data_IF_950275527954
#
_entry.id   IF_950275527954
#
_cell.length_a   1.000
_cell.length_b   1.000
_cell.length_c   1.000
_cell.angle_alpha   90.00
_cell.angle_beta   90.00
_cell.angle_gamma   90.00
#
_symmetry.space_group_name_H-M   'P 1'
#
loop_
_entity.id
_entity.type
_entity.pdbx_description
1 polymer ?
#
# COMPACT_ATOMS: atom_id res chain seq x y z
N UNK A 1 11.65 -17.64 -1.35
CA UNK A 1 11.97 -16.38 -1.62
C UNK A 1 10.53 -15.84 -1.21
N UNK A 2 10.47 -15.02 -0.19
CA UNK A 2 9.53 -14.09 0.96
C UNK A 2 9.51 -12.60 0.33
N UNK A 3 8.60 -12.03 -0.60
CA UNK A 3 8.78 -10.59 -0.82
C UNK A 3 7.68 -10.33 -0.35
N UNK A 4 7.81 -8.68 0.23
CA UNK A 4 7.28 -7.86 0.39
C UNK A 4 7.21 -6.97 -0.43
N UNK A 5 5.71 -5.90 -1.18
CA UNK A 5 6.02 -4.77 -2.00
C UNK A 5 5.62 -4.12 -0.80
N UNK A 6 6.30 -2.48 -1.25
CA UNK A 6 5.53 -1.24 0.02
C UNK A 6 5.41 -0.25 -1.29
N UNK A 7 4.71 0.66 -1.41
CA UNK A 7 4.19 1.51 -1.36
C UNK A 7 3.43 2.83 -0.88
N UNK A 8 3.10 3.81 -1.18
CA UNK A 8 3.17 4.74 -0.55
C UNK A 8 1.82 4.70 -0.20
N UNK A 9 0.64 5.33 -1.18
CA UNK A 9 -0.84 4.94 -1.28
C UNK A 9 -1.52 4.38 -2.65
N UNK A 10 -2.25 3.78 -2.46
CA UNK A 10 -3.81 3.30 -3.44
C UNK A 10 -4.55 4.48 -3.10
N UNK A 11 -4.41 5.66 -4.35
CA UNK A 11 -5.64 6.66 -4.19
C UNK A 11 -5.92 7.15 -5.85
N UNK A 12 -5.42 7.07 -6.72
CA UNK A 12 -5.78 6.81 -8.11
C UNK A 12 -4.88 6.16 -8.60
N UNK A 13 -5.22 5.24 -10.06
CA UNK A 13 -4.86 5.09 -11.30
C UNK A 13 -3.78 5.55 -11.78
N UNK A 14 -2.21 5.40 -11.17
CA UNK A 14 -1.70 6.27 -11.80
C UNK A 14 -0.16 5.55 -12.39
N UNK A 15 1.03 6.04 -12.62
CA UNK A 15 1.51 5.16 -13.29
C UNK A 15 2.35 3.90 -11.94
N UNK A 16 2.64 4.71 -11.14
CA UNK A 16 3.33 3.57 -10.08
C UNK A 16 2.88 2.32 -9.62
N UNK A 17 1.23 3.18 -9.89
CA UNK A 17 0.08 1.41 -8.75
C UNK A 17 -0.44 0.37 -10.60
N UNK A 18 0.27 0.97 -11.71
CA UNK A 18 0.26 -0.12 -12.62
C UNK A 18 1.88 -0.57 -13.07
N UNK A 19 2.89 0.34 -12.43
CA UNK A 19 3.80 -0.84 -11.74
C UNK A 19 4.31 -1.71 -11.06
N UNK A 20 2.93 -1.29 -9.44
CA UNK A 20 3.14 -2.15 -8.43
C UNK A 20 1.78 -3.35 -8.69
N UNK A 21 0.89 -2.88 -10.22
CA UNK A 21 0.58 -4.28 -10.72
C UNK A 21 1.05 -5.52 -11.13
N UNK A 22 2.19 -4.75 -12.28
CA UNK A 22 2.96 -5.52 -12.91
C UNK A 22 4.22 -7.06 -11.47
N UNK A 23 4.40 -5.48 -10.67
CA UNK A 23 4.99 -6.83 -9.55
C UNK A 23 4.44 -7.92 -9.03
N UNK A 24 3.26 -7.37 -8.74
CA UNK A 24 1.92 -8.43 -8.07
C UNK A 24 1.71 -9.32 -9.09
N UNK A 25 1.93 -9.05 -10.35
CA UNK A 25 1.78 -10.03 -11.96
C UNK A 25 2.55 -10.91 -11.16
N UNK A 26 4.08 -10.84 -11.05
CA UNK A 26 4.96 -11.28 -11.04
C UNK A 26 5.29 -12.08 -9.41
N UNK A 27 4.63 -11.65 -8.42
CA UNK A 27 4.49 -12.40 -7.13
C UNK A 27 3.59 -11.71 -6.90
N UNK A 28 2.59 -13.05 -7.18
CA UNK A 28 1.28 -12.84 -6.74
C UNK A 28 0.64 -12.87 -5.00
N UNK A 29 1.55 -13.41 -4.44
CA UNK A 29 1.62 -13.83 -2.99
C UNK A 29 2.35 -13.23 -1.82
N UNK A 30 2.65 -11.77 -2.93
CA UNK A 30 3.79 -11.16 -2.25
C UNK A 30 2.80 -10.03 -1.10
N UNK A 31 2.89 -9.86 -0.49
CA UNK A 31 1.57 -8.97 0.69
C UNK A 31 2.32 -7.15 0.31
N UNK A 32 1.20 -6.26 0.20
CA UNK A 32 1.60 -5.13 -0.05
C UNK A 32 1.26 -4.25 1.32
N UNK A 33 2.38 -3.62 1.32
CA UNK A 33 1.95 -2.40 2.40
C UNK A 33 1.88 -1.22 1.72
N UNK A 34 0.76 -0.41 2.47
CA UNK A 34 0.40 0.96 2.40
C UNK A 34 0.03 1.55 3.30
N UNK A 35 0.31 3.38 2.87
CA UNK A 35 -0.26 3.96 4.25
C UNK A 35 -1.57 3.90 4.43
N UNK A 36 -2.47 3.91 3.30
CA UNK A 36 -3.96 4.22 2.72
C UNK A 36 -4.30 3.26 1.85
N UNK A 37 -5.58 2.69 1.37
CA UNK A 37 -6.22 2.36 0.17
C UNK A 37 -7.43 3.08 0.30
N UNK A 38 -7.72 3.92 -0.92
CA UNK A 38 -9.15 4.40 -1.94
C UNK A 38 -9.44 2.86 -2.71
N UNK A 39 -9.91 1.45 -2.33
CA UNK A 39 -10.34 0.97 -2.80
C UNK A 39 -11.31 1.37 -4.09
N UNK A 40 -11.99 2.34 -4.61
CA UNK A 40 -13.48 2.90 -4.97
C UNK A 40 -12.71 3.68 -6.24
N UNK A 41 -11.49 3.82 -6.27
CA UNK A 41 -10.71 4.35 -6.95
C UNK A 41 -10.22 3.44 -8.32
N UNK A 42 -10.05 1.75 -8.18
CA UNK A 42 -9.35 1.18 -9.20
C UNK A 42 -10.65 0.29 -9.75
N UNK A 43 -11.72 0.29 -9.78
CA UNK A 43 -12.29 -0.80 -10.25
C UNK A 43 -12.00 -2.07 -10.70
N UNK A 44 -11.60 -2.67 -9.01
CA UNK A 44 -11.21 -4.18 -9.34
C UNK A 44 -9.77 -4.20 -9.32
N UNK A 45 -9.22 -3.53 -9.66
CA UNK A 45 -7.53 -3.99 -10.47
C UNK A 45 -6.68 -4.51 -9.35
N UNK A 46 -7.41 -4.15 -7.88
CA UNK A 46 -6.27 -4.85 -6.68
C UNK A 46 -7.43 -5.87 -5.89
N UNK A 47 -7.96 -6.44 -6.82
CA UNK A 47 -9.47 -7.36 -6.37
C UNK A 47 -8.46 -8.62 -5.55
N UNK A 48 -8.59 -8.98 -4.67
CA UNK A 48 -8.11 -9.93 -4.21
C UNK A 48 -6.80 -10.29 -3.83
N UNK A 49 -5.90 -9.39 -4.39
CA UNK A 49 -4.88 -8.57 -3.44
C UNK A 49 -4.85 -8.78 -2.02
N UNK A 50 -3.29 -9.08 -1.41
CA UNK A 50 -3.16 -8.83 0.28
C UNK A 50 -2.86 -7.38 0.07
N UNK A 51 -3.39 -6.66 0.74
CA UNK A 51 -3.39 -5.33 0.90
C UNK A 51 -2.99 -4.76 1.88
N UNK A 52 -2.38 -4.56 2.80
CA UNK A 52 -1.98 -4.21 4.50
C UNK A 52 -1.88 -2.63 4.69
N UNK A 53 -2.80 -2.11 5.09
CA UNK A 53 -2.70 -0.81 5.14
C UNK A 53 -2.50 -0.04 6.30
N UNK A 54 -1.64 0.92 6.92
CA UNK A 54 -0.99 1.66 8.05
C UNK A 54 -2.29 2.12 8.68
N UNK A 55 -2.06 2.24 9.91
CA UNK A 55 -2.73 3.24 10.83
C UNK A 55 -3.58 4.27 10.38
N UNK A 56 -2.87 5.32 9.57
CA UNK A 56 -3.72 6.08 8.60
C UNK A 56 -4.60 6.08 7.90
N UNK A 57 -5.03 4.84 7.39
CA UNK A 57 -6.38 4.26 7.02
C UNK A 57 -7.52 4.42 7.96
N UNK A 58 -7.43 3.96 9.15
CA UNK A 58 -8.45 4.72 10.48
C UNK A 58 -8.60 5.57 10.21
N UNK A 59 -8.11 6.77 10.31
CA UNK A 59 -7.80 8.23 10.83
C UNK A 59 -8.90 8.94 10.02
N UNK A 60 -9.26 10.05 10.55
CA UNK A 60 -10.25 10.50 9.64
C UNK A 60 -10.09 11.45 8.55
N UNK A 61 -10.78 11.48 7.39
CA UNK A 61 -10.46 11.97 6.59
C UNK A 61 -8.78 11.06 5.88
N UNK A 62 -8.38 10.28 6.35
CA UNK A 62 -6.94 9.47 5.71
C UNK A 62 -7.09 9.23 4.32
N UNK A 63 -8.06 8.95 3.98
CA UNK A 63 -8.34 8.58 2.49
C UNK A 63 -7.95 9.89 1.31
N UNK A 64 -8.92 11.06 1.97
CA UNK A 64 -9.07 12.13 1.07
C UNK A 64 -8.50 13.39 1.66
N UNK A 65 -7.73 13.39 2.79
CA UNK A 65 -6.76 14.79 3.32
C UNK A 65 -5.75 14.06 3.80
N UNK A 66 -4.65 13.17 3.26
CA UNK A 66 -3.84 12.55 3.86
C UNK A 66 -2.44 13.33 4.24
N UNK A 67 -2.54 14.23 3.25
CA UNK A 67 -1.65 15.57 3.46
C UNK A 67 -1.60 16.35 4.95
N UNK A 68 -2.55 16.02 5.69
CA UNK A 68 -2.78 16.28 6.74
C UNK A 68 -2.01 15.42 7.95
N UNK A 69 -1.83 14.25 7.90
CA UNK A 69 -0.79 13.52 8.15
C UNK A 69 0.14 13.43 7.78
N UNK A 70 1.17 14.36 6.63
CA UNK A 70 2.15 13.97 6.91
C UNK A 70 3.39 13.65 7.34
N UNK A 71 3.86 14.36 8.71
CA UNK A 71 4.07 14.09 9.88
C UNK A 71 4.06 12.85 10.19
N UNK A 72 3.14 12.26 10.30
CA UNK A 72 2.93 10.21 10.73
C UNK A 72 3.05 9.12 9.25
N UNK A 73 3.71 10.00 8.30
CA UNK A 73 4.06 9.09 7.35
C UNK A 73 5.05 8.59 7.53
N UNK A 74 6.08 9.02 8.10
CA UNK A 74 7.48 8.31 8.44
C UNK A 74 7.01 7.14 9.51
N UNK A 75 6.83 7.50 10.34
CA UNK A 75 5.78 6.75 11.43
C UNK A 75 5.33 5.24 11.24
N UNK A 76 4.44 5.59 9.90
CA UNK A 76 3.52 4.52 9.33
C UNK A 76 4.47 3.75 8.82
N UNK A 77 5.46 4.36 7.80
CA UNK A 77 6.34 3.04 6.94
C UNK A 77 6.79 2.04 8.31
N UNK A 78 7.83 2.92 8.81
CA UNK A 78 8.65 2.34 10.21
C UNK A 78 7.85 1.28 11.11
N UNK A 79 6.30 1.59 11.17
CA UNK A 79 5.71 0.03 11.35
C UNK A 79 5.39 -0.88 11.10
N UNK A 80 5.77 -1.08 9.43
CA UNK A 80 5.86 -2.36 8.73
C UNK A 80 6.49 -3.34 8.90
N UNK A 81 6.14 -4.01 9.80
CA UNK A 81 6.58 -5.62 9.97
C UNK A 81 7.36 -6.47 8.55
N UNK A 82 8.42 -6.16 8.33
CA UNK A 82 9.19 -6.31 7.30
C UNK A 82 10.12 -7.92 7.63
N UNK A 83 10.53 -7.79 8.92
CA UNK A 83 11.36 -9.28 9.09
C UNK A 83 11.79 -10.35 8.58
N UNK A 84 10.21 -10.71 8.27
CA UNK A 84 10.30 -11.77 7.78
C UNK A 84 10.06 -12.12 6.39
N UNK A 85 10.76 -11.22 5.70
CA UNK A 85 10.83 -10.65 3.73
C UNK A 85 12.48 -10.84 3.53
N UNK A 86 12.45 -11.95 2.61
CA UNK A 86 14.06 -12.06 1.64
C UNK A 86 14.21 -10.76 0.97
N UNK A 87 13.17 -9.93 -0.05
CA UNK A 87 13.43 -8.68 -0.52
C UNK A 87 12.15 -7.84 0.17
N UNK A 88 12.49 -6.65 -0.67
CA UNK A 88 11.59 -5.70 0.13
C UNK A 88 11.60 -4.57 -1.18
#
# INVERSE_FOLDING_TARGET
MRVALVHDYLSQDGGAERVLLALQTMWPDAPTYVWFYNKENFSGAFEGKDIRTSFIQKLPFGKTHYQWYLPFLPMATERHDLSDFDVV
#
